data_IF_162091751953
#
_entry.id   IF_162091751953
#
_cell.length_a   1.000
_cell.length_b   1.000
_cell.length_c   1.000
_cell.angle_alpha   90.00
_cell.angle_beta   90.00
_cell.angle_gamma   90.00
#
_symmetry.space_group_name_H-M   'P 1'
#
loop_
_entity.id
_entity.type
_entity.pdbx_description
1 polymer ?
#
# COMPACT_ATOMS: atom_id res chain seq x y z
N UNK A 1 18.83 -12.81 31.43
CA UNK A 1 19.14 -11.72 32.06
C UNK A 1 17.55 -10.82 31.03
N UNK A 2 17.13 -10.26 32.19
CA UNK A 2 15.55 -10.23 31.67
C UNK A 2 16.19 -8.40 31.36
N UNK A 3 15.33 -8.37 30.26
CA UNK A 3 15.40 -7.23 29.15
C UNK A 3 13.60 -6.78 29.89
N UNK A 4 13.91 -5.40 30.53
CA UNK A 4 12.46 -4.83 30.45
C UNK A 4 12.32 -3.96 29.82
N UNK A 5 10.94 -4.53 29.51
CA UNK A 5 10.34 -3.81 28.11
C UNK A 5 9.94 -1.96 28.54
N UNK A 6 10.58 -1.32 28.37
CA UNK A 6 10.54 -0.20 27.56
C UNK A 6 9.76 0.34 27.14
N UNK A 7 8.13 0.26 27.49
CA UNK A 7 6.91 0.99 26.66
C UNK A 7 7.06 2.65 26.50
N UNK A 8 7.62 3.27 25.11
CA UNK A 8 7.40 4.69 24.92
C UNK A 8 5.91 4.81 24.91
N UNK A 9 5.92 5.58 26.62
CA UNK A 9 4.47 6.35 26.64
C UNK A 9 5.12 7.45 26.81
N UNK A 10 4.26 8.27 26.07
CA UNK A 10 3.91 9.79 25.58
C UNK A 10 4.77 10.51 24.66
N UNK A 11 3.29 10.69 23.84
CA UNK A 11 3.24 11.43 23.48
C UNK A 11 1.58 12.00 22.80
N UNK A 12 0.37 12.01 23.54
CA UNK A 12 -0.57 12.25 23.52
C UNK A 12 -0.71 13.98 23.42
N UNK A 13 -0.41 14.53 22.55
CA UNK A 13 -0.85 16.19 22.76
C UNK A 13 -2.47 16.06 22.73
N UNK A 14 -2.58 16.42 23.66
CA UNK A 14 -4.04 17.10 23.79
C UNK A 14 -3.94 18.57 23.49
N UNK A 15 -4.53 18.45 21.82
CA UNK A 15 -4.67 20.26 22.04
C UNK A 15 -6.49 20.54 23.05
N UNK A 16 -5.72 21.76 23.45
CA UNK A 16 -7.16 22.16 24.74
C UNK A 16 -8.42 22.73 23.36
N UNK A 17 -9.45 22.15 23.33
CA UNK A 17 -10.87 22.44 23.36
C UNK A 17 -11.34 23.95 23.55
N UNK A 18 -11.35 25.16 22.83
CA UNK A 18 -11.38 26.04 23.04
C UNK A 18 -12.95 26.69 22.53
N UNK A 19 -13.95 25.88 23.11
CA UNK A 19 -15.25 26.13 22.87
C UNK A 19 -15.20 28.37 22.81
N UNK A 20 -15.49 28.68 22.03
CA UNK A 20 -16.16 29.70 21.79
C UNK A 20 -17.42 29.95 21.69
N UNK A 21 -19.10 30.17 22.58
CA UNK A 21 -19.76 30.40 21.12
C UNK A 21 -19.70 32.51 20.81
N UNK A 22 -20.06 32.48 19.84
CA UNK A 22 -20.87 34.08 19.98
C UNK A 22 -21.75 34.08 18.61
N UNK A 23 -22.82 34.73 19.01
CA UNK A 23 -23.59 35.01 18.79
C UNK A 23 -23.56 36.29 17.43
N UNK A 24 -24.05 36.73 16.65
CA UNK A 24 -24.97 37.83 15.81
C UNK A 24 -24.10 38.14 14.62
N UNK A 25 -24.78 37.72 13.80
CA UNK A 25 -25.29 38.20 12.34
C UNK A 25 -24.91 39.81 11.83
N UNK A 26 -24.10 40.31 11.58
CA UNK A 26 -24.07 41.34 10.73
C UNK A 26 -24.06 41.19 8.96
N UNK A 27 -24.96 42.02 8.09
CA UNK A 27 -24.94 41.74 6.70
C UNK A 27 -23.59 41.70 5.97
N UNK A 28 -22.59 41.46 5.60
CA UNK A 28 -21.61 41.40 4.96
C UNK A 28 -21.91 42.43 4.07
N UNK A 29 -21.06 43.72 3.24
CA UNK A 29 -21.23 44.65 2.68
C UNK A 29 -20.55 44.13 0.99
N UNK A 30 -19.87 42.68 1.16
CA UNK A 30 -18.82 42.54 0.11
C UNK A 30 -19.37 41.01 -1.10
N UNK A 31 -20.72 40.91 -0.42
CA UNK A 31 -21.68 40.10 -1.32
C UNK A 31 -21.10 40.38 -3.14
N UNK A 32 -20.01 39.52 -4.08
CA UNK A 32 -19.63 40.35 -5.16
C UNK A 32 -18.51 39.79 -5.64
N UNK A 33 -17.80 39.40 -5.31
CA UNK A 33 -15.68 38.92 -5.20
C UNK A 33 -16.02 37.77 -5.79
N UNK A 34 -16.35 37.23 -7.15
CA UNK A 34 -15.75 36.07 -7.91
C UNK A 34 -14.45 35.58 -7.19
N UNK A 35 -14.59 34.76 -6.35
CA UNK A 35 -12.78 34.33 -6.05
C UNK A 35 -12.45 33.74 -7.20
N UNK A 36 -10.79 34.38 -7.70
CA UNK A 36 -10.20 33.20 -9.08
C UNK A 36 -10.57 31.49 -9.03
N UNK A 37 -10.42 31.15 -9.67
CA UNK A 37 -10.70 29.64 -9.73
C UNK A 37 -9.45 29.45 -9.79
N UNK A 38 -9.07 28.26 -8.40
CA UNK A 38 -7.74 27.48 -7.65
C UNK A 38 -7.49 27.14 -9.27
N UNK A 39 -5.93 27.94 -9.39
CA UNK A 39 -5.36 27.03 -10.31
C UNK A 39 -4.59 25.34 -10.06
N UNK A 40 -4.75 24.84 -8.90
CA UNK A 40 -4.60 23.64 -8.51
C UNK A 40 -5.92 23.01 -8.40
N UNK A 41 -7.07 23.24 -8.88
CA UNK A 41 -8.13 22.34 -8.92
C UNK A 41 -7.87 21.68 -10.39
N UNK A 42 -7.64 20.03 -9.82
CA UNK A 42 -7.27 19.14 -10.68
C UNK A 42 -8.51 19.24 -12.11
N UNK A 43 -8.12 18.80 -13.33
CA UNK A 43 -9.51 19.04 -13.95
C UNK A 43 -10.43 18.20 -14.06
N UNK A 44 -11.17 18.62 -12.61
CA UNK A 44 -12.56 18.12 -12.73
C UNK A 44 -13.23 18.34 -14.55
N UNK A 45 -13.12 17.04 -14.95
CA UNK A 45 -14.11 16.98 -16.06
C UNK A 45 -15.59 16.90 -15.49
N UNK A 46 -16.08 18.61 -16.08
CA UNK A 46 -17.25 18.99 -16.13
C UNK A 46 -18.11 17.61 -16.63
N UNK A 47 -19.25 17.04 -15.38
CA UNK A 47 -20.19 16.21 -16.04
C UNK A 47 -20.27 14.84 -15.50
N UNK A 48 -18.66 14.30 -15.51
CA UNK A 48 -18.84 13.02 -14.49
C UNK A 48 -19.24 12.96 -13.11
N UNK A 49 -20.02 12.11 -12.31
CA UNK A 49 -20.11 12.00 -11.04
C UNK A 49 -19.07 11.26 -10.58
N UNK A 50 -17.88 11.68 -9.42
CA UNK A 50 -16.64 11.35 -8.82
C UNK A 50 -17.27 10.11 -7.82
N UNK A 51 -17.93 9.31 -8.34
CA UNK A 51 -18.01 8.21 -7.56
C UNK A 51 -17.03 6.94 -7.35
N UNK A 52 -17.04 6.50 -6.21
CA UNK A 52 -16.16 5.16 -6.74
C UNK A 52 -16.84 4.27 -7.26
N UNK A 53 -15.77 2.77 -8.07
CA UNK A 53 -15.81 1.96 -8.59
C UNK A 53 -16.61 0.64 -8.11
N UNK A 54 -16.92 0.68 -6.75
CA UNK A 54 -17.69 -0.08 -5.99
C UNK A 54 -18.54 0.21 -5.48
N UNK A 55 -18.81 1.52 -5.57
CA UNK A 55 -20.34 1.96 -4.21
C UNK A 55 -20.11 3.32 -4.74
N UNK A 56 -21.62 3.84 -3.87
CA UNK A 56 -21.67 5.51 -4.15
C UNK A 56 -21.14 6.02 -2.59
N UNK A 57 -19.54 6.35 -2.71
CA UNK A 57 -18.65 7.16 -2.08
C UNK A 57 -17.18 7.70 -3.15
N UNK A 58 -16.90 8.92 -1.83
CA UNK A 58 -15.98 9.09 -3.01
C UNK A 58 -15.02 8.65 -3.91
N UNK A 59 -14.55 9.01 -5.15
CA UNK A 59 -13.59 8.03 -6.45
C UNK A 59 -12.18 7.90 -5.67
N UNK A 60 -11.82 8.67 -4.10
CA UNK A 60 -10.56 8.97 -3.86
C UNK A 60 -10.20 7.97 -3.16
N UNK A 61 -11.36 7.22 -2.64
CA UNK A 61 -11.22 5.89 -1.50
C UNK A 61 -11.05 4.70 -2.10
N UNK A 62 -10.98 4.88 -3.39
CA UNK A 62 -10.14 3.39 -4.13
C UNK A 62 -8.73 3.51 -3.83
N UNK A 63 -8.59 2.32 -3.94
CA UNK A 63 -6.39 2.12 -4.02
C UNK A 63 -6.74 1.14 -4.62
N UNK A 64 -5.83 0.04 -4.40
CA UNK A 64 -5.17 -1.08 -4.74
C UNK A 64 -6.79 -2.73 -5.23
N UNK A 65 -6.45 -3.06 -5.41
CA UNK A 65 -7.44 -3.90 -5.25
C UNK A 65 -8.82 -3.46 -5.13
N UNK A 66 -9.80 -3.99 -4.35
CA UNK A 66 -10.58 -3.46 -3.95
C UNK A 66 -10.51 -2.82 -2.26
N UNK A 67 -9.34 -2.63 -2.12
CA UNK A 67 -8.90 -1.79 -0.36
C UNK A 67 -9.28 -0.25 -0.46
N UNK A 68 -9.68 0.17 0.73
CA UNK A 68 -10.12 1.69 0.92
C UNK A 68 -8.59 2.31 1.37
N UNK A 69 -8.79 3.21 1.26
CA UNK A 69 -8.24 4.87 1.94
C UNK A 69 -9.05 5.98 2.40
N UNK A 70 -8.80 6.41 3.20
CA UNK A 70 -8.87 8.10 3.58
C UNK A 70 -9.77 8.65 2.33
N UNK A 71 -11.12 9.41 2.34
CA UNK A 71 -10.94 9.98 1.51
C UNK A 71 -10.88 11.32 0.88
N UNK A 72 -10.03 12.23 2.10
CA UNK A 72 -9.22 13.29 1.74
C UNK A 72 -8.04 13.03 1.26
N UNK A 73 -7.58 11.83 0.64
CA UNK A 73 -6.42 11.24 0.09
C UNK A 73 -6.62 11.30 -0.98
N UNK A 74 -4.95 11.76 -1.92
CA UNK A 74 -5.26 12.47 -3.08
C UNK A 74 -5.60 10.98 -4.01
N UNK A 75 -6.30 10.81 -4.83
CA UNK A 75 -6.46 10.26 -5.97
C UNK A 75 -5.49 10.50 -7.66
N UNK A 76 -4.46 10.11 -7.31
CA UNK A 76 -3.55 10.50 -8.60
C UNK A 76 -3.53 9.91 -9.69
N UNK A 77 -3.70 10.58 -10.95
CA UNK A 77 -3.64 9.85 -11.81
C UNK A 77 -4.06 10.90 -13.55
N UNK A 78 -3.29 10.47 -14.33
CA UNK A 78 -4.30 11.51 -15.67
C UNK A 78 -5.42 10.99 -16.17
N UNK A 79 -5.90 11.62 -15.90
CA UNK A 79 -7.70 11.40 -16.59
C UNK A 79 -7.95 12.05 -18.36
N UNK A 80 -8.33 10.60 -18.83
CA UNK A 80 -8.94 10.96 -20.16
C UNK A 80 -10.08 10.47 -20.41
N UNK A 81 -11.28 10.75 -21.58
CA UNK A 81 -12.13 10.59 -22.15
C UNK A 81 -12.45 9.93 -23.44
N UNK A 82 -12.52 8.77 -23.79
CA UNK A 82 -13.28 7.94 -25.36
C UNK A 82 -14.03 7.51 -25.31
N UNK A 83 -15.07 8.11 -25.99
CA UNK A 83 -16.75 7.98 -25.82
C UNK A 83 -17.35 7.49 -24.43
N UNK A 84 -17.87 6.62 -23.91
CA UNK A 84 -18.56 6.32 -22.80
C UNK A 84 -17.33 5.92 -21.95
N UNK A 85 -15.99 5.85 -21.66
CA UNK A 85 -14.97 5.70 -21.11
C UNK A 85 -14.53 6.20 -20.34
N UNK A 86 -14.29 6.27 -19.54
CA UNK A 86 -13.76 7.44 -18.84
C UNK A 86 -12.13 7.19 -18.23
N UNK A 87 -10.94 7.11 -18.44
CA UNK A 87 -8.94 6.58 -18.53
C UNK A 87 -8.72 7.08 -17.48
N UNK A 88 -7.80 6.30 -16.57
CA UNK A 88 -6.87 6.72 -15.91
C UNK A 88 -5.55 6.30 -15.53
N UNK A 89 -4.39 6.71 -16.25
CA UNK A 89 -3.27 6.61 -16.51
C UNK A 89 -2.30 6.93 -14.94
N UNK A 90 -1.92 6.28 -14.59
CA UNK A 90 -0.57 6.57 -13.60
C UNK A 90 0.51 5.72 -13.36
N UNK A 91 1.63 6.34 -12.91
CA UNK A 91 2.87 6.02 -13.08
C UNK A 91 3.81 6.30 -12.20
N UNK A 92 4.17 5.58 -11.76
CA UNK A 92 5.52 5.84 -10.29
C UNK A 92 6.92 5.01 -10.79
N UNK A 93 8.04 5.46 -11.57
CA UNK A 93 9.19 4.75 -11.48
C UNK A 93 10.43 5.48 -11.24
N UNK A 94 11.10 4.52 -10.43
CA UNK A 94 12.56 4.72 -10.11
C UNK A 94 13.52 3.88 -10.46
N UNK A 95 14.98 4.67 -10.08
CA UNK A 95 15.72 4.17 -10.73
C UNK A 95 16.66 4.24 -9.06
N UNK A 96 16.88 3.03 -8.19
CA UNK A 96 17.13 3.20 -6.79
C UNK A 96 19.19 2.79 -6.69
N UNK A 97 19.50 3.17 -6.27
CA UNK A 97 20.44 2.63 -5.53
C UNK A 97 20.72 2.37 -4.46
N UNK A 98 20.53 1.21 -3.74
CA UNK A 98 20.62 0.44 -2.76
C UNK A 98 22.22 0.27 -2.23
N UNK A 99 22.46 0.78 -0.86
CA UNK A 99 23.92 0.21 -0.05
C UNK A 99 22.98 -0.17 1.42
N UNK A 100 23.61 -1.83 1.51
CA UNK A 100 23.30 -1.80 2.86
C UNK A 100 24.91 -2.42 3.58
N UNK A 101 24.55 -1.95 5.21
CA UNK A 101 26.09 -2.11 5.56
C UNK A 101 25.94 -3.62 6.34
N UNK A 102 27.22 -3.58 7.14
CA UNK A 102 27.33 -5.07 7.96
C UNK A 102 27.98 -6.28 6.96
N UNK A 103 27.71 -6.92 8.51
CA UNK A 103 28.67 -8.74 7.31
C UNK A 103 27.47 -9.00 6.38
N UNK A 104 26.30 -8.63 6.25
CA UNK A 104 25.05 -9.53 5.35
C UNK A 104 24.61 -8.16 4.23
N UNK A 105 25.78 -6.99 4.50
CA UNK A 105 25.09 -5.67 3.37
C UNK A 105 25.32 -6.46 1.79
N UNK A 106 24.52 -5.33 1.37
CA UNK A 106 25.52 -5.69 -0.34
C UNK A 106 24.29 -4.62 -1.20
N UNK A 107 25.33 -4.20 -2.16
CA UNK A 107 24.64 -3.24 -2.67
C UNK A 107 23.84 -3.36 -4.09
N UNK A 108 23.51 -2.63 -4.71
CA UNK A 108 22.72 -2.90 -6.28
C UNK A 108 21.95 -1.56 -6.31
N UNK A 109 22.31 -1.38 -7.81
CA UNK A 109 21.42 -0.12 -8.54
C UNK A 109 20.09 -1.00 -9.25
N UNK A 110 19.07 -0.54 -9.24
CA UNK A 110 17.62 -1.48 -9.97
C UNK A 110 16.74 -0.98 -10.24
N UNK A 111 15.85 -0.91 -10.87
CA UNK A 111 14.05 0.06 -11.17
C UNK A 111 13.81 -0.62 -10.62
N UNK A 112 12.13 0.03 -9.91
CA UNK A 112 11.30 -0.05 -9.31
C UNK A 112 9.97 0.76 -9.59
N UNK A 113 8.86 0.38 -9.10
CA UNK A 113 7.63 1.04 -9.16
C UNK A 113 6.80 0.37 -10.21
N UNK A 114 5.63 1.28 -10.70
CA UNK A 114 4.21 0.89 -11.61
C UNK A 114 4.12 1.34 -12.84
N UNK A 115 3.48 1.16 -13.33
CA UNK A 115 2.46 1.47 -15.00
C UNK A 115 1.53 1.23 -14.24
N UNK A 116 0.41 1.94 -14.09
CA UNK A 116 -0.46 1.74 -13.84
C UNK A 116 -2.01 2.12 -15.35
N UNK A 117 -3.30 1.61 -15.54
CA UNK A 117 -4.17 1.74 -16.29
C UNK A 117 -5.40 1.51 -16.14
N UNK A 118 -6.51 2.16 -15.53
CA UNK A 118 -8.19 2.10 -15.58
C UNK A 118 -8.78 2.93 -16.69
N UNK A 119 -10.14 2.20 -17.26
CA UNK A 119 -10.68 2.14 -18.29
C UNK A 119 -12.20 1.69 -17.23
N UNK A 120 -12.81 3.25 -16.99
CA UNK A 120 -14.09 2.54 -16.21
C UNK A 120 -15.36 2.88 -16.98
N UNK A 121 -16.45 2.27 -17.01
CA UNK A 121 -18.16 2.39 -17.77
C UNK A 121 -18.68 2.28 -17.14
N UNK A 122 -19.99 3.20 -16.86
CA UNK A 122 -21.15 3.60 -16.33
C UNK A 122 -22.32 3.48 -17.31
N UNK A 123 -22.70 2.07 -17.47
CA UNK A 123 -23.72 1.22 -18.35
C UNK A 123 -25.19 1.93 -17.85
N UNK A 124 -25.45 2.82 -16.66
CA UNK A 124 -26.27 3.30 -15.87
C UNK A 124 -26.15 3.94 -14.58
N UNK A 125 -27.04 4.97 -14.03
CA UNK A 125 -26.66 4.97 -13.07
C UNK A 125 -26.78 4.32 -11.71
N UNK A 126 -26.98 2.98 -12.15
CA UNK A 126 -26.78 1.94 -11.16
C UNK A 126 -25.76 1.29 -11.80
N UNK A 127 -25.43 0.30 -12.81
CA UNK A 127 -24.37 -0.47 -12.82
C UNK A 127 -22.53 0.41 -13.58
N UNK A 128 -21.58 -0.37 -12.84
CA UNK A 128 -20.29 0.44 -12.97
C UNK A 128 -19.40 -0.82 -13.44
N UNK A 129 -18.75 -1.20 -14.56
CA UNK A 129 -17.66 -1.72 -14.67
C UNK A 129 -16.10 -1.17 -14.72
N UNK A 130 -15.40 -1.47 -14.28
CA UNK A 130 -14.50 -0.72 -13.72
C UNK A 130 -13.18 -2.10 -14.50
N UNK A 131 -12.06 -1.60 -15.37
CA UNK A 131 -11.09 -2.53 -15.76
C UNK A 131 -9.91 -2.03 -15.21
N UNK A 132 -8.70 -2.78 -15.13
CA UNK A 132 -7.47 -2.05 -14.67
C UNK A 132 -5.70 -3.57 -15.01
N UNK A 133 -4.91 -2.58 -15.23
CA UNK A 133 -3.92 -3.44 -15.64
C UNK A 133 -2.46 -2.31 -14.74
N UNK A 134 -1.92 -2.99 -14.26
CA UNK A 134 -0.57 -2.76 -13.39
C UNK A 134 0.93 -3.63 -14.22
N UNK A 135 1.13 -2.91 -14.36
CA UNK A 135 2.50 -3.27 -14.34
C UNK A 135 3.98 -2.92 -13.64
N UNK A 136 4.85 -3.69 -13.63
CA UNK A 136 6.40 -3.47 -12.79
C UNK A 136 7.37 -3.50 -13.55
N UNK A 137 8.62 -2.78 -13.40
CA UNK A 137 10.10 -2.86 -13.81
C UNK A 137 10.68 -3.92 -13.17
N UNK A 138 9.99 -4.31 -12.00
CA UNK A 138 10.83 -5.14 -11.06
C UNK A 138 11.45 -6.59 -11.61
N UNK A 139 10.96 -6.97 -12.22
CA UNK A 139 11.62 -8.21 -13.21
C UNK A 139 13.21 -8.25 -14.13
N UNK A 140 13.56 -6.72 -14.29
CA UNK A 140 14.74 -6.15 -14.92
C UNK A 140 15.36 -6.71 -13.81
N UNK A 141 15.43 -6.19 -12.57
CA UNK A 141 16.10 -5.75 -11.33
C UNK A 141 16.90 -7.66 -11.73
N UNK A 142 16.11 -8.81 -11.83
CA UNK A 142 16.63 -9.48 -11.88
C UNK A 142 16.14 -10.86 -10.92
N UNK A 143 16.19 -12.02 -10.33
CA UNK A 143 15.41 -12.73 -9.58
C UNK A 143 15.60 -12.59 -8.31
N UNK A 144 16.81 -12.46 -7.87
CA UNK A 144 17.65 -11.88 -6.65
C UNK A 144 16.80 -11.11 -5.82
N UNK A 145 16.09 -9.96 -6.55
CA UNK A 145 15.42 -9.04 -5.60
C UNK A 145 16.54 -7.87 -5.51
N UNK A 146 16.58 -7.05 -4.99
CA UNK A 146 17.43 -6.20 -4.32
C UNK A 146 17.61 -6.14 -2.97
N UNK A 147 19.21 -5.53 -2.65
CA UNK A 147 19.45 -5.89 -0.81
C UNK A 147 18.78 -4.91 0.09
N UNK A 148 17.85 -5.60 1.02
CA UNK A 148 16.95 -5.44 2.20
C UNK A 148 17.17 -5.91 3.19
N UNK A 149 18.46 -4.88 4.17
CA UNK A 149 18.01 -6.22 5.73
C UNK A 149 16.94 -6.34 6.59
N UNK A 150 16.61 -7.64 6.73
CA UNK A 150 16.31 -7.74 7.64
C UNK A 150 14.71 -8.52 6.71
N UNK A 151 14.35 -8.11 5.32
CA UNK A 151 13.84 -8.74 4.41
C UNK A 151 14.14 -10.51 4.39
N UNK A 152 12.91 -11.09 4.14
CA UNK A 152 13.05 -12.44 3.92
C UNK A 152 11.87 -13.03 3.26
N UNK A 153 11.88 -14.24 2.64
CA UNK A 153 10.50 -14.39 1.66
C UNK A 153 10.45 -14.84 0.53
N UNK A 154 10.19 -15.65 -0.20
CA UNK A 154 10.15 -15.97 -1.40
C UNK A 154 11.41 -16.94 -1.90
N UNK A 155 11.77 -17.25 -2.91
CA UNK A 155 12.63 -17.83 -3.34
C UNK A 155 12.81 -17.05 -4.81
N UNK A 156 14.60 -17.12 -4.87
CA UNK A 156 15.67 -17.12 -6.75
C UNK A 156 15.71 -18.33 -7.30
N UNK A 157 15.49 -19.36 -6.85
CA UNK A 157 16.34 -20.54 -7.25
C UNK A 157 15.14 -21.67 -7.28
N UNK A 158 14.20 -21.58 -6.19
CA UNK A 158 13.21 -22.75 -6.31
C UNK A 158 14.12 -23.67 -4.92
N UNK A 159 14.97 -22.80 -4.70
CA UNK A 159 15.31 -24.28 -3.42
C UNK A 159 15.82 -23.16 -2.14
N UNK A 160 16.35 -22.28 -1.99
CA UNK A 160 16.49 -21.29 -0.48
C UNK A 160 15.96 -20.23 -0.55
N UNK A 161 15.35 -19.75 0.33
CA UNK A 161 14.64 -18.15 0.40
C UNK A 161 15.74 -17.16 0.38
N UNK A 162 14.73 -16.00 0.03
CA UNK A 162 15.86 -15.04 0.00
C UNK A 162 15.46 -14.34 1.16
N UNK A 163 16.95 -13.53 1.75
CA UNK A 163 17.05 -13.00 2.86
C UNK A 163 18.02 -11.86 3.05
N UNK A 164 17.94 -11.10 3.55
CA UNK A 164 18.36 -9.46 3.48
C UNK A 164 18.17 -9.07 2.27
N UNK A 165 16.71 -9.60 1.57
CA UNK A 165 16.59 -9.31 0.20
C UNK A 165 14.66 -9.34 0.02
N UNK A 166 14.58 -7.97 -0.42
CA UNK A 166 13.71 -7.65 -1.22
C UNK A 166 13.31 -8.73 -2.67
N UNK A 167 12.34 -9.91 -2.50
CA UNK A 167 11.93 -10.18 -3.50
C UNK A 167 11.45 -9.41 -5.07
N UNK A 168 11.87 -9.55 -6.25
CA UNK A 168 11.21 -8.59 -7.21
C UNK A 168 9.59 -8.85 -7.66
N UNK A 169 8.65 -7.91 -7.82
CA UNK A 169 7.06 -8.18 -8.36
C UNK A 169 7.26 -8.81 -9.70
N UNK A 170 6.33 -9.85 -10.41
CA UNK A 170 5.92 -9.89 -11.57
C UNK A 170 5.52 -8.37 -12.40
N UNK A 171 5.65 -8.43 -13.49
CA UNK A 171 5.60 -7.75 -14.75
C UNK A 171 4.41 -7.13 -14.49
N UNK A 172 3.60 -8.36 -14.51
CA UNK A 172 1.99 -8.20 -14.53
C UNK A 172 1.34 -8.27 -13.21
N UNK A 173 1.31 -7.38 -12.35
CA UNK A 173 1.00 -7.02 -10.76
C UNK A 173 -0.55 -7.11 -10.70
N UNK A 174 -1.53 -6.44 -11.63
CA UNK A 174 -2.25 -6.16 -11.87
C UNK A 174 -3.25 -6.94 -13.34
N UNK A 175 -3.97 -7.49 -13.32
CA UNK A 175 -4.78 -7.37 -14.88
C UNK A 175 -5.98 -8.09 -14.71
N UNK A 176 -7.20 -7.16 -13.61
CA UNK A 176 -8.59 -6.88 -13.07
C UNK A 176 -9.77 -6.11 -13.46
N UNK A 177 -11.03 -7.17 -13.45
CA UNK A 177 -11.96 -6.17 -13.77
C UNK A 177 -13.11 -6.32 -12.68
N UNK A 178 -13.31 -5.14 -12.27
CA UNK A 178 -15.11 -5.01 -11.42
C UNK A 178 -16.27 -4.47 -12.11
N UNK A 179 -16.69 -5.26 -10.86
CA UNK A 179 -18.57 -4.93 -12.28
C UNK A 179 -19.35 -4.85 -10.38
N UNK A 180 -19.73 -3.47 -10.30
CA UNK A 180 -20.92 -3.09 -9.23
C UNK A 180 -22.31 -2.40 -9.70
N UNK A 181 -23.19 -2.95 -8.85
CA UNK A 181 -24.30 -2.58 -9.00
C UNK A 181 -25.29 -2.06 -7.74
N UNK A 182 -25.44 -0.42 -7.98
CA UNK A 182 -25.77 0.22 -6.83
C UNK A 182 -27.52 -0.41 -6.35
N UNK A 183 -27.53 -0.72 -5.44
CA UNK A 183 -29.26 -1.57 -4.73
C UNK A 183 -30.08 0.20 -4.25
N UNK A 184 -29.38 0.62 -3.51
CA UNK A 184 -29.54 1.81 -3.03
C UNK A 184 -28.92 3.37 -2.70
N UNK A 185 -29.38 4.48 -2.70
CA UNK A 185 -28.01 5.65 -2.36
C UNK A 185 -27.04 5.41 -1.69
N UNK A 186 -27.32 4.31 -0.43
CA UNK A 186 -26.04 3.98 0.46
C UNK A 186 -25.54 2.59 -0.06
N UNK A 187 -26.27 1.88 -1.06
CA UNK A 187 -26.32 0.40 -0.80
C UNK A 187 -25.29 0.02 -2.26
N UNK A 188 -24.29 -1.04 -2.42
CA UNK A 188 -24.41 -1.75 -3.68
C UNK A 188 -23.69 -2.54 -3.29
N UNK A 189 -23.51 -3.49 -4.47
CA UNK A 189 -23.10 -4.95 -4.14
C UNK A 189 -21.85 -5.11 -5.43
N UNK A 190 -20.67 -6.11 -5.58
CA UNK A 190 -19.63 -5.59 -6.32
C UNK A 190 -18.79 -7.53 -6.43
N UNK A 191 -18.82 -7.53 -7.52
CA UNK A 191 -17.86 -8.29 -8.41
C UNK A 191 -16.72 -7.96 -8.60
N UNK A 192 -15.32 -8.94 -8.34
CA UNK A 192 -13.83 -8.23 -8.89
C UNK A 192 -13.20 -9.55 -9.03
N UNK A 193 -12.83 -9.66 -10.08
CA UNK A 193 -12.33 -11.17 -10.50
C UNK A 193 -10.75 -9.91 -10.80
N UNK A 194 -9.38 -10.78 -10.75
CA UNK A 194 -8.32 -10.82 -10.84
C UNK A 194 -7.37 -11.81 -11.49
N UNK A 195 -6.76 -12.15 -12.59
CA UNK A 195 -5.62 -12.30 -12.87
C UNK A 195 -4.18 -11.85 -14.03
N UNK A 196 -3.28 -11.46 -12.95
CA UNK A 196 -3.35 -11.52 -11.25
C UNK A 196 -4.29 -10.30 -10.84
N UNK A 197 -4.79 -10.07 -9.53
CA UNK A 197 -5.33 -9.59 -8.67
C UNK A 197 -5.05 -9.29 -7.12
N UNK A 198 -5.52 -8.99 -6.36
CA UNK A 198 -5.74 -8.47 -4.75
C UNK A 198 -6.54 -9.08 -4.12
N UNK A 199 -6.85 -9.71 -3.49
CA UNK A 199 -7.92 -10.86 -2.54
C UNK A 199 -8.22 -9.69 -1.47
N UNK A 200 -9.31 -9.52 -0.96
CA UNK A 200 -9.79 -9.05 0.41
C UNK A 200 -9.05 -9.11 1.80
N UNK A 201 -7.69 -9.55 2.09
CA UNK A 201 -6.83 -9.74 2.62
C UNK A 201 -5.85 -8.33 2.89
N UNK A 202 -5.52 -7.53 4.33
CA UNK A 202 -4.90 -7.11 4.49
C UNK A 202 -4.97 -5.46 4.50
N UNK A 203 -4.66 -4.35 4.53
CA UNK A 203 -4.20 -2.97 4.34
C UNK A 203 -3.90 -3.50 2.76
N UNK A 204 -4.35 -2.12 1.89
CA UNK A 204 -3.74 -1.34 0.34
C UNK A 204 -2.60 -1.77 0.42
N UNK A 205 -2.15 -2.74 -0.86
CA UNK A 205 -0.60 -2.93 -1.03
C UNK A 205 0.14 -1.18 -0.89
N UNK A 206 1.43 -1.71 -0.25
CA UNK A 206 2.52 -0.48 0.18
C UNK A 206 2.81 0.49 -0.64
N UNK A 207 2.83 0.24 -1.79
CA UNK A 207 2.89 1.23 -2.94
C UNK A 207 1.99 2.13 -3.56
N UNK A 208 0.73 2.12 -2.97
CA UNK A 208 -0.53 2.77 -2.76
C UNK A 208 -0.98 3.37 -1.45
N UNK A 209 -0.51 3.32 -0.72
CA UNK A 209 -0.69 4.13 0.40
C UNK A 209 -0.31 5.56 0.29
N UNK A 210 -0.91 6.25 0.59
CA UNK A 210 -0.36 7.59 0.91
C UNK A 210 0.95 8.02 2.10
N UNK A 211 0.94 7.37 3.05
CA UNK A 211 1.98 7.43 3.89
C UNK A 211 3.48 6.81 3.18
N UNK A 212 3.29 5.71 2.37
CA UNK A 212 4.53 5.15 2.24
C UNK A 212 4.75 5.80 0.34
N UNK A 213 4.00 5.82 -0.12
CA UNK A 213 4.44 6.02 -1.84
C UNK A 213 5.11 7.20 -1.68
N UNK A 214 6.00 8.01 -1.08
CA UNK A 214 7.07 8.51 -1.20
C UNK A 214 8.22 7.44 -0.82
N UNK A 215 8.38 6.57 -0.15
CA UNK A 215 9.52 5.45 -0.07
C UNK A 215 9.90 4.70 -0.83
N UNK A 216 10.79 4.54 -1.64
CA UNK A 216 11.09 3.59 -2.58
C UNK A 216 11.51 2.11 -1.90
N UNK A 217 11.55 1.89 -0.36
CA UNK A 217 11.83 0.36 -0.04
C UNK A 217 10.53 -0.46 0.49
N UNK A 218 10.27 -1.45 0.41
CA UNK A 218 9.40 -2.10 0.57
C UNK A 218 9.65 -2.68 2.16
N UNK A 219 8.30 -2.32 2.66
CA UNK A 219 8.38 -2.50 3.96
C UNK A 219 9.06 -4.05 4.41
N UNK A 220 9.51 -4.61 5.67
CA UNK A 220 10.06 -5.94 6.08
C UNK A 220 8.73 -6.58 6.89
N UNK A 221 7.99 -5.66 6.73
CA UNK A 221 6.62 -6.14 7.52
C UNK A 221 5.45 -6.71 6.21
N UNK A 222 6.06 -6.61 4.68
CA UNK A 222 5.33 -6.65 3.97
C UNK A 222 4.47 -8.35 3.78
N UNK A 223 5.24 -9.37 4.35
CA UNK A 223 4.70 -10.24 4.10
C UNK A 223 3.64 -10.93 5.41
N UNK A 224 3.43 -10.49 6.30
CA UNK A 224 2.13 -10.44 7.61
C UNK A 224 1.15 -9.53 7.20
N UNK A 225 1.13 -8.45 6.01
CA UNK A 225 0.06 -7.35 5.93
C UNK A 225 -0.17 -7.55 4.00
N UNK A 226 0.56 -7.10 3.26
CA UNK A 226 -0.06 -6.79 1.81
C UNK A 226 0.89 -7.93 1.24
N UNK A 227 1.65 -9.02 1.24
CA UNK A 227 2.32 -9.62 0.49
C UNK A 227 1.37 -10.74 -0.59
N UNK A 228 0.29 -10.13 -0.69
CA UNK A 228 -1.02 -11.19 -1.32
C UNK A 228 -1.51 -10.23 -2.43
N UNK A 229 -0.80 -8.64 -2.70
CA UNK A 229 -1.29 -8.15 -3.65
C UNK A 229 -0.76 -8.38 -4.64
N UNK A 230 -0.24 -9.52 -4.82
CA UNK A 230 -0.28 -9.55 -6.46
C UNK A 230 -0.69 -11.52 -6.36
N UNK A 231 -1.60 -11.84 -6.78
CA UNK A 231 -2.24 -13.32 -6.85
C UNK A 231 -3.11 -13.73 -8.04
N UNK A 232 -2.39 -14.71 -8.29
CA UNK A 232 -2.80 -15.52 -9.59
C UNK A 232 -3.65 -16.32 -9.71
N UNK A 233 -4.98 -15.77 -9.78
CA UNK A 233 -6.38 -15.99 -9.53
C UNK A 233 -7.03 -15.11 -8.23
N UNK A 234 -7.61 -14.85 -8.61
CA UNK A 234 -8.86 -13.82 -7.14
C UNK A 234 -9.89 -13.76 -8.12
N UNK A 235 -11.04 -14.05 -7.05
CA UNK A 235 -12.62 -13.56 -6.90
C UNK A 235 -13.06 -13.54 -5.67
N UNK A 236 -13.59 -12.13 -5.83
CA UNK A 236 -14.19 -11.40 -4.52
C UNK A 236 -15.68 -10.84 -5.19
N UNK A 237 -16.69 -11.13 -3.54
CA UNK A 237 -17.91 -10.87 -3.96
C UNK A 237 -17.71 -9.83 -2.80
N UNK A 238 -18.04 -8.72 -2.69
CA UNK A 238 -18.76 -7.30 -1.81
C UNK A 238 -19.40 -6.93 -1.82
N UNK A 239 -19.91 -6.39 -0.31
CA UNK A 239 -21.11 -5.14 -0.47
C UNK A 239 -20.81 -4.22 0.58
N UNK A 240 -21.04 -2.91 -0.08
CA UNK A 240 -21.15 -0.83 0.49
C UNK A 240 -22.01 -1.34 0.90
N UNK A 241 -22.16 -0.63 2.39
CA UNK A 241 -23.09 0.30 2.80
C UNK A 241 -22.83 1.57 3.38
N UNK A 242 -22.65 2.55 3.15
CA UNK A 242 -22.04 3.86 3.28
C UNK A 242 -20.70 4.00 3.54
N UNK A 243 -20.45 4.31 5.09
CA UNK A 243 -18.99 3.78 5.20
C UNK A 243 -18.37 2.43 5.67
N UNK A 244 -19.06 1.70 5.32
CA UNK A 244 -19.56 0.48 5.86
C UNK A 244 -18.28 -0.46 4.39
N UNK A 245 -17.87 -1.27 4.69
CA UNK A 245 -17.21 -2.66 3.44
C UNK A 245 -17.51 -3.97 4.15
N UNK A 246 -18.09 -5.07 3.53
CA UNK A 246 -17.70 -5.94 3.80
C UNK A 246 -17.42 -7.15 2.10
N UNK A 247 -16.36 -7.72 2.16
CA UNK A 247 -15.66 -8.85 1.32
C UNK A 247 -15.25 -9.82 1.75
N UNK A 248 -15.77 -10.98 0.37
CA UNK A 248 -15.52 -12.53 0.55
C UNK A 248 -14.64 -12.82 -0.81
N UNK A 249 -13.06 -13.25 -0.45
CA UNK A 249 -12.36 -13.64 -1.70
C UNK A 249 -12.26 -15.08 -1.54
N UNK A 250 -12.01 -15.56 -2.62
CA UNK A 250 -11.58 -16.64 -3.06
C UNK A 250 -10.17 -16.54 -3.86
N UNK A 251 -9.23 -17.14 -3.68
CA UNK A 251 -7.93 -17.10 -4.34
C UNK A 251 -6.27 -18.05 -4.11
N UNK A 252 -6.04 -18.25 -4.98
CA UNK A 252 -4.74 -18.58 -4.89
C UNK A 252 -4.00 -18.61 -3.96
N UNK A 253 -3.52 -19.78 -3.27
CA UNK A 253 -3.33 -19.31 -1.50
C UNK A 253 -1.52 -19.15 -1.97
N UNK A 254 -1.14 -19.93 -2.84
CA UNK A 254 0.23 -19.29 -3.21
C UNK A 254 0.99 -18.57 -3.56
N UNK A 255 2.07 -18.00 -3.35
CA UNK A 255 2.59 -16.80 -3.91
C UNK A 255 3.53 -16.89 -5.04
N UNK A 256 3.33 -15.84 -5.68
CA UNK A 256 3.90 -16.10 -7.38
C UNK A 256 5.54 -16.62 -7.00
N UNK A 257 5.57 -17.34 -8.28
CA UNK A 257 7.08 -18.00 -8.31
C UNK A 257 8.13 -17.32 -8.71
N UNK A 258 9.08 -17.76 -9.21
CA UNK A 258 10.31 -16.76 -8.70
C UNK A 258 10.37 -16.51 -11.05
N UNK A 259 9.47 -16.82 -11.74
CA UNK A 259 9.56 -16.42 -12.82
C UNK A 259 8.50 -15.33 -13.41
N UNK A 260 9.32 -14.43 -12.94
CA UNK A 260 8.27 -13.38 -12.88
C UNK A 260 7.92 -12.41 -14.67
N UNK A 261 7.91 -13.00 -15.53
CA UNK A 261 7.36 -12.53 -16.96
C UNK A 261 6.54 -14.00 -17.30
N UNK A 262 5.93 -14.46 -16.33
CA UNK A 262 4.68 -16.12 -17.02
C UNK A 262 3.37 -15.26 -15.57
N UNK A 263 2.51 -16.25 -16.14
CA UNK A 263 1.43 -16.11 -15.45
C UNK A 263 1.30 -18.06 -14.46
N UNK A 264 1.40 -17.91 -13.13
CA UNK A 264 0.86 -18.62 -12.61
C UNK A 264 -0.19 -19.36 -12.51
N UNK A 265 -0.49 -21.13 -12.73
CA UNK A 265 -1.61 -21.71 -12.35
C UNK A 265 -2.65 -21.50 -11.69
N UNK A 266 -4.05 -20.84 -11.92
CA UNK A 266 -4.72 -20.45 -10.42
C UNK A 266 -5.22 -21.80 -10.27
N UNK A 267 -5.37 -21.59 -8.78
CA UNK A 267 -6.29 -22.57 -8.03
C UNK A 267 -7.62 -22.58 -7.05
N UNK A 268 -7.34 -21.35 -6.76
CA UNK A 268 -8.57 -20.70 -6.28
C UNK A 268 -8.60 -21.73 -4.56
N UNK A 269 -7.66 -21.84 -4.11
CA UNK A 269 -8.08 -22.99 -2.72
C UNK A 269 -7.90 -22.55 -1.09
N UNK A 270 -7.41 -20.70 -1.53
CA UNK A 270 -7.65 -19.86 -0.07
C UNK A 270 -8.84 -18.85 -0.03
N UNK A 271 -8.83 -18.62 1.13
CA UNK A 271 -10.53 -17.90 1.50
C UNK A 271 -10.17 -17.01 2.26
N UNK A 272 -10.41 -15.24 1.72
CA UNK A 272 -10.16 -14.12 3.01
C UNK A 272 -11.77 -13.71 3.29
N UNK A 273 -11.34 -12.90 4.35
CA UNK A 273 -12.92 -11.98 4.37
C UNK A 273 -12.24 -10.52 4.79
N UNK A 274 -12.55 -9.39 4.40
CA UNK A 274 -12.37 -8.35 4.50
C UNK A 274 -13.21 -7.15 5.45
N UNK A 275 -13.37 -6.43 5.97
CA UNK A 275 -14.49 -5.45 7.00
C UNK A 275 -13.47 -4.02 6.94
N UNK A 276 -14.15 -2.97 5.80
CA UNK A 276 -13.38 -1.74 6.18
C UNK A 276 -14.75 -0.67 6.64
N UNK A 277 -14.03 0.36 7.24
CA UNK A 277 -15.21 1.25 7.73
C UNK A 277 -14.27 2.60 7.32
N UNK A 278 -14.51 3.56 6.97
CA UNK A 278 -14.35 5.36 6.81
C UNK A 278 -15.36 6.11 7.52
N UNK A 279 -15.07 5.92 9.01
CA UNK A 279 -15.86 6.54 9.85
C UNK A 279 -15.62 8.13 9.36
N UNK A 280 -14.79 9.14 9.06
CA UNK A 280 -15.27 10.42 8.31
C UNK A 280 -14.26 10.17 7.32
N UNK A 281 -13.81 11.70 6.26
CA UNK A 281 -13.23 11.63 5.09
C UNK A 281 -11.59 11.21 5.60
N UNK A 282 -11.07 11.61 6.99
CA UNK A 282 -9.61 11.06 7.17
C UNK A 282 -9.13 9.79 7.59
N UNK A 283 -10.01 9.01 7.96
CA UNK A 283 -9.76 8.20 8.33
C UNK A 283 -10.24 6.84 7.38
N UNK A 284 -9.05 5.64 6.94
CA UNK A 284 -9.81 3.91 6.48
C UNK A 284 -9.36 3.14 7.52
N UNK A 285 -10.01 1.97 8.49
CA UNK A 285 -10.24 1.20 9.28
C UNK A 285 -10.04 0.02 8.33
N UNK A 286 -9.33 -1.31 8.65
CA UNK A 286 -9.87 -2.40 8.28
C UNK A 286 -9.48 -3.65 9.12
N UNK A 287 -10.12 -4.35 9.30
CA UNK A 287 -9.77 -5.96 9.81
C UNK A 287 -9.92 -7.02 8.68
N UNK A 288 -9.01 -8.00 8.10
CA UNK A 288 -9.42 -8.75 7.67
C UNK A 288 -8.39 -10.46 8.35
N UNK A 289 -9.02 -11.55 8.12
CA UNK A 289 -9.03 -12.75 7.62
C UNK A 289 -8.48 -13.67 7.07
N UNK A 290 -7.72 -14.50 6.54
CA UNK A 290 -7.69 -15.29 5.32
C UNK A 290 -7.03 -16.35 5.79
N UNK A 291 -7.69 -17.69 5.19
CA UNK A 291 -6.78 -19.09 5.41
C UNK A 291 -5.70 -19.46 3.52
N UNK A 292 -4.81 -19.16 3.76
CA UNK A 292 -4.12 -19.50 2.64
C UNK A 292 -3.55 -21.10 2.65
N UNK A 293 -3.86 -21.74 1.76
CA UNK A 293 -3.38 -22.85 1.12
C UNK A 293 -1.85 -22.68 0.78
N UNK A 294 -0.71 -23.59 1.35
CA UNK A 294 0.36 -23.43 0.75
C UNK A 294 1.14 -22.55 0.19
N UNK A 295 1.30 -21.36 1.29
CA UNK A 295 1.82 -19.78 0.67
C UNK A 295 2.99 -20.22 -0.01
N UNK A 296 3.98 -20.72 0.72
CA UNK A 296 5.38 -20.81 0.81
C UNK A 296 5.94 -22.07 -0.64
N UNK A 297 6.70 -21.26 -1.07
CA UNK A 297 6.73 -22.23 -2.20
C UNK A 297 7.77 -23.77 -1.73
N UNK A 298 8.97 -23.28 -0.74
CA UNK A 298 9.45 -24.02 -0.14
C UNK A 298 9.03 -24.50 1.35
N UNK A 299 8.16 -24.24 1.54
CA UNK A 299 7.19 -25.17 2.36
C UNK A 299 5.83 -25.89 1.95
N UNK A 300 5.70 -26.19 0.97
CA UNK A 300 4.44 -26.96 0.09
C UNK A 300 3.74 -27.44 1.24
N UNK A 301 4.05 -27.72 2.53
CA UNK A 301 2.82 -28.76 2.93
C UNK A 301 2.41 -27.77 4.69
N UNK A 302 2.59 -26.61 4.29
CA UNK A 302 2.50 -25.38 5.53
C UNK A 302 1.48 -24.56 5.27
N UNK A 303 0.16 -24.31 5.75
CA UNK A 303 -1.01 -23.85 5.57
C UNK A 303 -0.34 -22.55 6.38
N UNK A 304 -1.64 -21.32 6.64
CA UNK A 304 -1.21 -19.94 7.10
C UNK A 304 -2.52 -19.39 7.24
N UNK A 305 -2.84 -19.16 8.38
CA UNK A 305 -4.05 -18.78 8.94
C UNK A 305 -3.60 -17.05 8.96
N UNK A 306 -3.66 -15.91 8.05
CA UNK A 306 -3.29 -14.73 8.16
C UNK A 306 -4.69 -13.69 8.61
N UNK A 307 -4.09 -12.88 9.92
CA UNK A 307 -5.13 -11.84 10.62
C UNK A 307 -4.30 -10.76 10.40
N UNK A 308 -5.07 -9.08 10.17
CA UNK A 308 -4.43 -8.26 9.91
C UNK A 308 -5.53 -7.42 10.69
N UNK A 309 -5.01 -6.13 11.28
CA UNK A 309 -6.04 -4.73 11.48
C UNK A 309 -5.01 -3.81 10.76
N UNK A 310 -5.46 -2.61 10.34
CA UNK A 310 -5.04 -0.73 9.94
C UNK A 310 -5.72 0.00 10.45
N UNK A 311 -5.39 0.83 10.64
CA UNK A 311 -5.79 2.17 10.40
C UNK A 311 -4.84 3.44 9.84
N UNK A 312 -5.32 3.48 8.60
CA UNK A 312 -4.90 5.11 7.85
C UNK A 312 -5.33 6.29 8.47
N UNK A 313 -4.48 7.38 7.96
CA UNK A 313 -4.85 8.58 8.42
C UNK A 313 -4.49 9.53 7.28
N UNK A 314 -4.95 11.00 6.79
CA UNK A 314 -4.67 11.61 6.10
C UNK A 314 -5.71 13.26 6.37
N UNK A 315 -4.54 13.53 5.95
CA UNK A 315 -5.25 15.30 6.41
C UNK A 315 -4.44 16.58 5.45
N UNK A 316 -5.37 17.00 5.12
CA UNK A 316 -4.64 18.56 4.68
C UNK A 316 -4.02 19.48 6.29
N UNK A 317 -3.03 20.38 5.89
CA UNK A 317 -2.80 20.93 6.72
C UNK A 317 -2.81 22.34 6.37
N UNK A 318 -3.86 23.37 6.07
CA UNK A 318 -3.63 24.31 5.20
C UNK A 318 -3.51 23.84 3.57
N UNK A 319 -3.02 25.16 3.09
CA UNK A 319 -3.34 25.29 1.35
C UNK A 319 -1.96 23.99 0.82
N UNK A 320 -1.39 23.69 1.55
CA UNK A 320 0.25 23.08 0.49
C UNK A 320 0.51 21.71 1.14
N UNK A 321 0.29 21.43 2.53
CA UNK A 321 0.52 20.98 3.31
C UNK A 321 -0.48 19.62 3.71
N UNK A 322 0.15 18.24 4.09
CA UNK A 322 -0.21 17.13 4.03
C UNK A 322 0.34 16.28 4.92
N UNK A 323 -0.71 15.41 5.83
CA UNK A 323 0.05 13.96 6.39
C UNK A 323 -0.42 13.26 5.84
N UNK A 324 0.19 12.39 5.89
CA UNK A 324 -0.31 11.02 5.92
C UNK A 324 0.26 9.67 6.72
N UNK A 325 -0.44 8.59 7.30
CA UNK A 325 -0.06 7.67 8.70
C UNK A 325 -0.68 7.00 8.46
N UNK A 326 -0.26 5.50 8.31
CA UNK A 326 -0.32 4.15 8.64
C UNK A 326 0.27 3.52 9.92
N UNK A 327 -0.62 3.06 10.51
CA UNK A 327 -0.55 1.90 11.53
C UNK A 327 -1.16 0.49 11.17
N UNK A 328 -0.37 -0.16 11.38
CA UNK A 328 -1.06 -1.82 10.61
C UNK A 328 -0.16 -2.86 11.50
N UNK A 329 -0.81 -3.65 11.93
CA UNK A 329 -0.18 -5.35 13.02
C UNK A 329 -0.82 -6.59 11.62
N UNK A 330 -0.23 -7.21 11.47
CA UNK A 330 -0.50 -8.84 11.06
C UNK A 330 -0.04 -10.15 11.98
N UNK A 331 -0.74 -10.89 11.80
CA UNK A 331 -0.48 -12.33 12.66
C UNK A 331 -0.44 -13.35 11.51
N UNK A 332 0.89 -13.83 11.15
CA UNK A 332 0.98 -15.25 10.49
C UNK A 332 0.94 -16.71 11.85
N UNK A 333 -0.24 -17.18 11.48
CA UNK A 333 -0.56 -18.41 12.20
C UNK A 333 -0.48 -19.65 11.19
N UNK A 334 1.03 -20.15 11.70
CA UNK A 334 1.50 -21.39 10.48
C UNK A 334 0.51 -22.69 10.83
N UNK A 335 0.70 -23.44 10.31
CA UNK A 335 -0.19 -25.26 10.49
C UNK A 335 1.02 -25.94 11.35
N UNK A 336 2.05 -25.57 11.43
CA UNK A 336 2.62 -26.10 12.39
C UNK A 336 2.36 -25.61 14.00
N UNK A 337 1.80 -24.74 14.44
CA UNK A 337 1.51 -23.77 15.55
C UNK A 337 2.51 -22.55 15.62
N UNK A 338 3.39 -22.42 14.71
CA UNK A 338 4.05 -20.88 15.07
C UNK A 338 3.09 -19.89 14.66
N UNK A 339 3.70 -18.84 15.62
CA UNK A 339 2.76 -17.81 15.39
C UNK A 339 4.03 -16.47 15.55
N UNK A 340 4.16 -15.40 14.27
CA UNK A 340 4.78 -14.79 13.96
C UNK A 340 3.86 -13.11 13.76
N UNK A 341 4.46 -12.01 14.78
CA UNK A 341 3.66 -10.88 14.69
C UNK A 341 4.44 -9.58 13.88
N UNK A 342 3.88 -9.20 13.18
CA UNK A 342 4.39 -7.94 12.47
C UNK A 342 3.63 -6.12 12.51
N UNK A 343 3.93 -5.49 12.88
CA UNK A 343 4.07 -4.17 13.58
C UNK A 343 4.91 -3.22 12.41
N UNK A 344 3.64 -2.34 12.03
CA UNK A 344 4.43 -1.02 10.86
C UNK A 344 3.54 0.23 11.57
N UNK A 345 4.61 1.24 11.76
CA UNK A 345 3.71 2.34 11.53
C UNK A 345 4.75 3.28 10.68
N UNK A 346 3.95 4.18 9.61
CA UNK A 346 4.52 4.90 9.14
C UNK A 346 3.91 6.12 8.27
N UNK A 347 4.60 7.15 7.91
CA UNK A 347 3.67 8.05 7.82
C UNK A 347 5.12 8.69 6.56
N UNK A 348 4.30 9.95 5.86
CA UNK A 348 4.29 11.40 4.99
C UNK A 348 3.99 12.32 5.55
N UNK A 349 5.03 13.39 5.35
CA UNK A 349 4.65 14.96 5.57
C UNK A 349 5.10 15.40 4.14
N UNK A 350 3.99 15.99 3.66
CA UNK A 350 4.19 16.92 2.74
C UNK A 350 4.42 19.01 3.29
N UNK A 351 5.42 19.31 3.60
CA UNK A 351 5.36 20.48 4.04
C UNK A 351 4.67 21.68 3.22
N UNK A 352 4.93 21.17 1.66
CA UNK A 352 4.40 21.73 0.60
C UNK A 352 4.80 20.86 -0.70
N UNK A 353 4.10 21.36 -2.33
CA UNK A 353 4.01 20.51 -3.03
C UNK A 353 5.13 19.97 -3.64
N UNK A 354 6.64 20.11 -3.25
CA UNK A 354 8.09 19.58 -3.81
C UNK A 354 8.56 18.85 -2.89
N UNK A 355 7.98 18.60 -2.00
CA UNK A 355 8.66 18.35 -0.70
C UNK A 355 8.19 17.27 -0.05
N UNK A 356 8.74 15.78 0.07
CA UNK A 356 7.86 14.91 1.04
C UNK A 356 9.11 14.58 1.78
N UNK A 357 8.58 14.25 3.21
CA UNK A 357 9.41 13.75 4.35
C UNK A 357 8.66 12.39 4.62
N UNK A 358 9.62 11.48 4.86
CA UNK A 358 8.79 10.26 5.28
C UNK A 358 9.23 9.36 6.65
N UNK A 359 9.12 8.48 7.32
CA UNK A 359 9.43 7.53 7.77
C UNK A 359 8.73 6.83 8.39
N UNK A 360 9.21 5.33 8.44
CA UNK A 360 8.40 4.40 8.61
C UNK A 360 9.82 3.54 10.02
N UNK A 361 9.10 3.13 11.20
CA UNK A 361 9.02 1.97 12.21
C UNK A 361 8.47 0.80 11.80
N UNK A 362 9.22 -0.43 11.71
CA UNK A 362 8.85 -1.81 11.50
C UNK A 362 9.52 -2.91 13.19
N UNK A 363 8.25 -3.72 13.30
CA UNK A 363 9.35 -4.62 13.70
C UNK A 363 8.23 -5.94 13.55
N UNK A 364 9.19 -7.20 13.80
CA UNK A 364 8.58 -8.65 12.97
C UNK A 364 9.26 -9.70 14.11
N UNK A 365 8.60 -10.14 13.88
CA UNK A 365 8.84 -11.94 14.07
C UNK A 365 9.21 -12.87 13.27
N UNK A 366 10.04 -13.13 12.80
CA UNK A 366 10.58 -14.14 11.55
C UNK A 366 11.51 -15.38 12.07
N UNK A 367 11.56 -16.06 11.37
CA UNK A 367 11.91 -17.50 11.16
C UNK A 367 12.89 -17.63 10.36
N UNK A 368 13.10 -16.92 9.12
CA UNK A 368 13.66 -17.45 8.27
C UNK A 368 15.09 -16.54 8.42
N UNK A 369 15.35 -15.45 9.02
CA UNK A 369 16.73 -14.84 9.09
C UNK A 369 18.05 -15.40 9.76
N UNK A 370 17.31 -16.58 10.61
CA UNK A 370 18.76 -17.48 10.96
C UNK A 370 18.26 -19.23 10.39
N UNK A 371 19.69 -19.80 10.96
CA UNK A 371 19.40 -20.97 10.64
C UNK A 371 18.47 -21.66 11.89
N UNK A 372 17.92 -23.12 11.36
CA UNK A 372 17.11 -23.75 12.53
C UNK A 372 15.61 -23.50 12.44
N UNK A 373 14.98 -22.35 11.35
CA UNK A 373 13.50 -21.96 11.78
C UNK A 373 13.11 -21.50 13.05
N UNK A 374 14.21 -20.65 13.90
CA UNK A 374 14.21 -20.38 14.79
C UNK A 374 13.57 -18.55 15.09
N UNK A 375 12.69 -18.24 15.59
CA UNK A 375 11.82 -16.97 15.65
C UNK A 375 12.84 -16.26 16.19
N UNK A 376 13.39 -14.91 15.47
CA UNK A 376 13.81 -14.28 15.82
C UNK A 376 12.95 -12.61 16.04
N UNK A 377 13.31 -12.02 16.22
CA UNK A 377 12.83 -10.44 16.96
C UNK A 377 13.62 -9.54 15.93
N UNK A 378 13.00 -8.93 15.37
CA UNK A 378 13.69 -7.62 14.18
C UNK A 378 13.12 -6.22 14.22
N UNK A 379 13.84 -5.29 13.90
CA UNK A 379 12.82 -3.99 13.66
C UNK A 379 13.94 -3.02 13.43
N UNK A 380 13.21 -2.73 11.96
CA UNK A 380 13.68 -0.96 11.01
C UNK A 380 13.29 0.12 11.30
N UNK A 381 13.90 0.79 11.36
CA UNK A 381 13.59 2.62 11.57
C UNK A 381 14.36 3.18 10.01
N UNK A 382 13.26 3.68 9.49
CA UNK A 382 13.71 4.09 8.42
C UNK A 382 13.42 6.09 7.84
N UNK A 383 14.30 6.81 7.47
CA UNK A 383 13.81 8.06 7.40
C UNK A 383 14.70 8.20 6.09
N UNK A 384 13.76 9.41 5.10
CA UNK A 384 14.23 9.85 4.37
C UNK A 384 13.39 11.24 3.38
N UNK A 385 13.16 11.92 2.65
CA UNK A 385 13.18 12.80 1.79
C UNK A 385 12.85 12.60 0.62
N UNK A 386 11.95 13.23 -0.33
CA UNK A 386 12.21 13.41 -1.75
C UNK A 386 11.93 14.37 -2.51
N UNK A 387 12.74 15.51 -2.91
CA UNK A 387 12.03 16.64 -3.79
C UNK A 387 11.99 16.38 -5.34
N UNK A 388 10.36 16.98 -5.75
CA UNK A 388 9.74 17.22 -6.95
C UNK A 388 10.08 18.17 -7.86
N UNK A 389 10.21 17.64 -8.68
CA UNK A 389 9.93 19.15 -10.05
C UNK A 389 9.36 19.25 -10.90
N UNK A 390 8.52 19.62 -11.09
CA UNK A 390 7.16 19.97 -12.14
C UNK A 390 7.72 19.84 -13.45
N UNK A 391 8.17 18.98 -14.40
CA UNK A 391 8.50 18.77 -15.65
C UNK A 391 7.49 19.63 -16.74
N UNK A 392 5.81 19.56 -16.21
CA UNK A 392 4.50 19.49 -17.01
C UNK A 392 3.97 19.52 -15.81
N UNK A 393 2.29 20.21 -16.33
CA UNK A 393 1.40 19.74 -15.50
C UNK A 393 0.88 18.30 -14.64
N UNK A 394 1.21 17.34 -15.65
CA UNK A 394 0.92 15.68 -15.21
C UNK A 394 2.23 15.52 -14.65
N UNK A 395 3.14 15.62 -14.93
CA UNK A 395 5.18 14.84 -14.84
C UNK A 395 5.69 15.50 -13.97
N UNK A 396 6.01 15.31 -13.26
CA UNK A 396 7.12 14.88 -12.07
C UNK A 396 8.72 14.47 -11.94
N UNK A 397 9.65 14.74 -11.60
CA UNK A 397 11.07 14.25 -11.76
C UNK A 397 11.43 14.59 -10.19
N UNK A 398 11.53 13.53 -9.53
CA UNK A 398 12.23 13.10 -8.05
C UNK A 398 13.49 13.22 -7.62
N UNK A 399 14.30 13.55 -7.16
CA UNK A 399 15.62 12.86 -6.03
C UNK A 399 15.47 12.87 -4.93
N UNK A 400 15.74 11.81 -4.15
CA UNK A 400 15.09 11.09 -2.77
C UNK A 400 16.64 10.80 -2.40
N UNK A 401 16.52 10.09 -0.48
CA UNK A 401 17.62 9.40 -0.44
C UNK A 401 16.63 9.01 0.69
N UNK A 402 17.09 7.85 1.42
CA UNK A 402 16.49 7.11 2.79
C UNK A 402 17.66 6.63 3.51
N UNK A 403 17.81 6.84 4.83
CA UNK A 403 18.35 6.15 5.64
C UNK A 403 17.94 5.44 6.54
N UNK A 404 18.22 4.06 6.62
CA UNK A 404 17.52 2.67 7.77
C UNK A 404 18.95 2.77 8.42
N UNK A 405 17.78 2.24 9.90
CA UNK A 405 18.94 1.62 11.08
C UNK A 405 17.58 0.29 10.97
N UNK A 406 18.94 -0.95 11.30
CA UNK A 406 18.17 -2.37 11.22
C UNK A 406 18.84 -3.03 12.86
N UNK A 407 17.86 -3.29 13.66
CA UNK A 407 17.71 -3.71 15.09
C UNK A 407 17.67 -5.26 14.75
N UNK A 408 18.32 -5.95 15.47
CA UNK A 408 18.38 -7.56 15.24
C UNK A 408 19.21 -7.78 15.99
N UNK A 409 19.26 -9.25 16.95
CA UNK A 409 19.99 -10.08 17.39
C UNK A 409 21.27 -10.60 17.23
N UNK A 410 22.19 -10.44 18.21
CA UNK A 410 23.48 -10.28 17.95
C UNK A 410 23.89 -11.69 17.13
N UNK A 411 23.38 -12.87 17.52
CA UNK A 411 23.88 -14.02 17.21
C UNK A 411 22.88 -14.42 15.48
N UNK A 412 22.60 -13.32 15.05
CA UNK A 412 22.23 -13.25 13.70
C UNK A 412 23.16 -12.78 12.82
N UNK A 413 24.33 -12.47 13.27
CA UNK A 413 25.76 -12.21 12.37
C UNK A 413 25.72 -10.67 12.01
N UNK A 414 24.92 -9.90 12.22
CA UNK A 414 24.59 -8.38 11.52
C UNK A 414 26.20 -7.76 11.75
N UNK A 415 26.71 -7.84 12.84
CA UNK A 415 27.81 -7.17 13.76
C UNK A 415 27.15 -5.63 13.92
N UNK A 416 27.02 -5.38 15.30
CA UNK A 416 26.49 -3.70 15.67
C UNK A 416 25.18 -3.50 15.23
N UNK A 417 25.03 -2.08 14.85
CA UNK A 417 23.71 -1.66 14.31
C UNK A 417 23.81 -1.71 12.64
N UNK A 418 23.17 -2.45 11.84
CA UNK A 418 23.71 -2.46 10.46
C UNK A 418 22.56 -1.25 9.92
N UNK A 419 23.24 -0.63 8.69
CA UNK A 419 22.74 0.24 8.05
C UNK A 419 21.95 0.40 6.95
N UNK A 420 20.76 0.50 6.52
CA UNK A 420 20.80 0.98 4.38
C UNK A 420 20.52 2.12 4.35
N UNK A 421 21.39 2.58 3.41
CA UNK A 421 21.43 3.72 2.47
C UNK A 421 20.67 3.55 1.21
N UNK A 422 19.49 4.59 0.56
CA UNK A 422 19.10 4.33 -0.72
C UNK A 422 19.05 5.52 -1.23
N UNK A 423 19.74 6.03 -2.75
CA UNK A 423 19.49 7.27 -3.23
C UNK A 423 18.54 6.72 -4.67
N UNK A 424 17.61 7.68 -4.65
CA UNK A 424 16.72 7.29 -5.82
C UNK A 424 16.19 9.00 -6.63
N UNK A 425 16.24 8.26 -7.96
CA UNK A 425 15.68 9.20 -8.70
C UNK A 425 13.85 8.43 -9.44
N UNK A 426 13.11 9.26 -9.34
CA UNK A 426 11.83 8.72 -9.94
C UNK A 426 10.95 9.71 -10.43
N UNK A 427 10.34 9.15 -11.72
CA UNK A 427 8.93 9.93 -12.55
C UNK A 427 8.28 9.67 -12.19
N UNK A 428 7.10 10.37 -12.24
CA UNK A 428 5.92 10.43 -12.11
C UNK A 428 4.87 11.14 -12.91
N UNK A 429 3.96 10.26 -13.31
CA UNK A 429 2.49 10.94 -14.14
C UNK A 429 1.33 10.70 -13.23
N UNK A 430 1.41 11.68 -13.22
CA UNK A 430 -0.46 11.89 -12.03
C UNK A 430 -1.27 13.09 -11.95
#
# INVERSE_FOLDING_TARGET
MRFSLFFLTGMVLAAPVLALEHQHATPDPHAGHVMPADPHAGHQMAGMPMRGTLGNYPMSRDVSGTSWQPDDAAHNGVHAQAGDWALMGHLSLSGVYSNQSGARGAEKLFPAGMVMGAARRDFSEADTLNLRLMLSPDPFMGRNGYPLLLASGETADGSSHLVDRQHPHDLVMEMAGSFSHKLSETDSAFLYLGYPGEPALGPPAFMHRASASANPAAPITHHWLDSTHITFGVATAGFVHDAWKVEVSQFTGREPDQFRFNFDPPKLDSTAVRLSWNPDSHWSLQTSWGHLNSPEQLNPSEDETRITASAQYFARVGDESSIAATLAWGLKDLSDGTKLHGVVLEGTFKPNDPWSVFARGEWVENAELGPHHQVNRVGQLSLGAVHDWHLSENWKLGLGALHAFAFAPSALGYGGTPRGNMVFARIIAE
#
